data_IF_240719944530
#
_entry.id   IF_240719944530
#
_cell.length_a   1.000
_cell.length_b   1.000
_cell.length_c   1.000
_cell.angle_alpha   90.00
_cell.angle_beta   90.00
_cell.angle_gamma   90.00
#
_symmetry.space_group_name_H-M   'P 1'
#
loop_
_entity.id
_entity.type
_entity.pdbx_description
1 polymer ?
#
# COMPACT_ATOMS: atom_id res chain seq x y z
N UNK A 1 -10.81 0.60 38.63
CA UNK A 1 -10.55 1.80 37.12
C UNK A 1 -9.80 1.18 36.34
N UNK A 2 -10.02 1.10 35.19
CA UNK A 2 -9.39 0.18 34.20
C UNK A 2 -8.13 1.21 33.55
N UNK A 3 -6.60 1.04 34.05
CA UNK A 3 -5.65 2.02 33.15
C UNK A 3 -5.98 1.57 32.02
N UNK A 4 -5.88 2.78 31.54
CA UNK A 4 -5.73 3.10 30.02
C UNK A 4 -4.25 2.94 29.39
N UNK A 5 -4.15 1.68 29.12
CA UNK A 5 -2.91 1.42 28.12
C UNK A 5 -2.63 2.33 26.89
N UNK A 6 -1.45 3.00 27.50
CA UNK A 6 -1.34 4.01 25.85
C UNK A 6 -0.29 3.12 25.35
N UNK A 7 -0.68 2.45 24.04
CA UNK A 7 -0.13 1.60 23.44
C UNK A 7 1.33 2.16 22.79
N UNK A 8 2.47 2.02 22.98
CA UNK A 8 3.82 2.87 22.98
C UNK A 8 4.01 3.26 21.13
N UNK A 9 4.25 4.19 21.05
CA UNK A 9 4.26 5.00 20.12
C UNK A 9 4.71 4.05 18.62
N UNK A 10 3.72 3.76 17.63
CA UNK A 10 3.74 2.77 16.55
C UNK A 10 4.79 4.08 15.56
N UNK A 11 5.50 3.41 15.07
CA UNK A 11 6.17 4.34 14.13
C UNK A 11 5.80 3.90 13.11
N UNK A 12 4.46 4.56 12.69
CA UNK A 12 3.67 4.60 11.72
C UNK A 12 4.45 4.86 10.53
N UNK A 13 4.25 4.01 9.69
CA UNK A 13 5.25 4.62 8.19
C UNK A 13 4.35 5.52 7.25
N UNK A 14 4.98 7.02 7.67
CA UNK A 14 4.01 8.40 7.06
C UNK A 14 4.27 7.66 5.40
N UNK A 15 2.77 7.64 5.05
CA UNK A 15 2.64 7.54 3.43
C UNK A 15 1.61 8.92 3.34
N UNK A 16 2.64 9.38 2.10
CA UNK A 16 2.03 10.22 1.04
C UNK A 16 0.77 10.05 -0.16
N UNK A 17 0.47 10.71 -0.29
CA UNK A 17 -0.75 10.92 -1.79
C UNK A 17 0.31 11.47 -2.76
N UNK A 18 0.61 10.79 -3.78
CA UNK A 18 1.65 11.35 -4.39
C UNK A 18 1.39 12.12 -5.68
N UNK A 19 2.22 13.58 -5.41
CA UNK A 19 1.90 14.58 -6.39
C UNK A 19 1.87 14.58 -7.67
N UNK A 20 2.74 13.64 -8.55
CA UNK A 20 2.74 13.26 -9.41
C UNK A 20 2.15 11.20 -9.44
N UNK A 21 1.62 10.48 -10.29
CA UNK A 21 1.60 9.74 -10.36
C UNK A 21 2.55 8.97 -10.43
N UNK A 22 3.32 8.03 -10.26
CA UNK A 22 4.22 7.18 -10.72
C UNK A 22 4.27 6.88 -12.35
N UNK A 23 5.14 6.99 -13.16
CA UNK A 23 5.26 6.52 -14.37
C UNK A 23 4.30 4.93 -14.84
N UNK A 24 2.91 5.42 -15.40
CA UNK A 24 2.33 4.43 -16.03
C UNK A 24 2.10 2.92 -14.92
N UNK A 25 1.93 3.14 -13.68
CA UNK A 25 1.69 2.51 -12.65
C UNK A 25 2.66 1.95 -12.28
N UNK A 26 4.25 2.52 -12.35
CA UNK A 26 4.90 1.61 -11.63
C UNK A 26 5.59 1.37 -10.40
N UNK A 27 4.61 1.70 -9.71
CA UNK A 27 4.43 1.16 -8.16
C UNK A 27 3.99 -0.42 -8.28
N UNK A 28 2.34 -0.56 -8.86
CA UNK A 28 1.96 -1.69 -8.80
C UNK A 28 2.96 -2.93 -9.83
N UNK A 29 3.86 -2.39 -10.92
CA UNK A 29 4.23 -3.33 -10.96
C UNK A 29 5.57 -3.83 -10.53
N UNK A 30 5.87 -3.01 -9.43
CA UNK A 30 7.30 -3.41 -9.16
C UNK A 30 6.88 -4.18 -8.07
N UNK A 31 5.44 -3.97 -7.17
CA UNK A 31 4.95 -4.50 -6.06
C UNK A 31 4.46 -6.07 -6.77
N UNK A 32 3.74 -6.50 -8.09
CA UNK A 32 3.62 -7.28 -8.49
C UNK A 32 4.95 -8.45 -9.04
N UNK A 33 6.02 -7.77 -8.82
CA UNK A 33 7.28 -8.88 -8.67
C UNK A 33 7.55 -9.65 -7.22
N UNK A 34 7.46 -8.96 -6.59
CA UNK A 34 7.19 -9.54 -5.08
C UNK A 34 6.33 -10.66 -5.18
N UNK A 35 4.94 -10.32 -5.03
CA UNK A 35 3.59 -11.33 -5.48
C UNK A 35 4.14 -12.52 -6.13
N UNK A 36 4.59 -12.17 -6.76
CA UNK A 36 5.27 -13.30 -8.25
C UNK A 36 6.10 -13.90 -7.72
N UNK A 37 7.28 -13.68 -7.10
CA UNK A 37 8.33 -14.63 -6.48
C UNK A 37 7.52 -14.89 -5.07
N UNK A 38 6.51 -14.35 -4.43
CA UNK A 38 6.12 -15.47 -3.42
C UNK A 38 5.38 -16.50 -3.83
N UNK A 39 4.46 -16.45 -4.84
CA UNK A 39 3.35 -17.29 -5.04
C UNK A 39 4.13 -18.32 -6.38
N UNK A 40 4.74 -18.08 -6.55
CA UNK A 40 5.23 -19.02 -7.88
C UNK A 40 4.27 -19.27 -9.16
N UNK A 41 4.26 -20.64 -9.05
CA UNK A 41 3.41 -21.28 -10.35
C UNK A 41 1.84 -20.68 -10.25
N UNK A 42 1.50 -20.69 -9.06
CA UNK A 42 0.06 -20.89 -8.54
C UNK A 42 -0.62 -19.56 -8.00
N UNK A 43 -0.11 -18.74 -8.91
CA UNK A 43 -0.25 -17.14 -8.77
C UNK A 43 -1.98 -17.49 -10.14
N UNK A 44 -2.90 -17.04 -9.67
CA UNK A 44 -4.23 -17.66 -10.30
C UNK A 44 -4.64 -15.38 -10.58
N UNK A 45 -4.08 -15.01 -11.71
CA UNK A 45 -4.14 -13.70 -11.91
C UNK A 45 -6.05 -13.35 -11.66
N UNK A 46 -6.37 -14.41 -12.34
CA UNK A 46 -7.99 -13.74 -12.72
C UNK A 46 -8.97 -14.64 -10.67
N UNK A 47 -8.08 -14.89 -9.97
CA UNK A 47 -8.68 -14.66 -8.67
C UNK A 47 -8.24 -14.05 -7.95
N UNK A 48 -6.74 -13.65 -7.90
CA UNK A 48 -5.70 -13.25 -7.06
C UNK A 48 -5.27 -11.69 -7.76
N UNK A 49 -5.61 -10.42 -7.00
CA UNK A 49 -4.46 -9.26 -7.04
C UNK A 49 -3.39 -8.99 -5.55
N UNK A 50 -2.58 -8.38 -6.37
CA UNK A 50 -1.19 -8.35 -5.57
C UNK A 50 -1.54 -6.96 -4.66
N UNK A 51 -1.83 -7.55 -3.00
CA UNK A 51 -2.11 -5.61 -2.66
C UNK A 51 -0.53 -5.69 -1.98
N UNK A 52 -0.38 -4.37 -1.67
CA UNK A 52 0.80 -3.77 -1.64
C UNK A 52 0.95 -2.85 -0.65
N UNK A 53 1.64 -2.97 0.66
CA UNK A 53 1.79 -1.77 1.19
C UNK A 53 3.46 -1.21 1.65
N UNK A 54 4.15 -0.23 1.33
CA UNK A 54 3.22 1.21 1.09
C UNK A 54 1.98 1.20 0.05
N UNK A 55 1.10 1.46 -0.20
CA UNK A 55 0.96 1.62 -1.39
C UNK A 55 0.98 1.90 -2.54
N UNK A 56 0.43 1.66 -4.04
CA UNK A 56 0.86 2.26 -5.07
C UNK A 56 0.27 3.50 -5.07
N UNK A 57 -0.79 3.93 -4.89
CA UNK A 57 -1.00 5.49 -4.29
C UNK A 57 -0.76 6.28 -3.93
N UNK A 58 0.51 5.99 -3.30
CA UNK A 58 1.48 6.96 -2.49
C UNK A 58 3.00 7.00 -3.35
N UNK A 59 3.66 8.11 -2.19
CA UNK A 59 5.04 8.02 -2.82
C UNK A 59 5.55 7.07 -2.12
N UNK A 60 5.88 6.54 -1.05
CA UNK A 60 6.56 5.35 -0.51
C UNK A 60 6.08 4.01 -1.39
N UNK A 61 5.23 3.61 -2.36
CA UNK A 61 5.18 2.85 -3.27
C UNK A 61 6.68 1.97 -3.57
N UNK A 62 6.60 0.90 -4.09
CA UNK A 62 7.34 0.04 -4.09
C UNK A 62 8.44 0.23 -5.22
N UNK A 63 7.80 1.59 -6.51
CA UNK A 63 9.25 1.46 -7.37
C UNK A 63 9.79 2.91 -6.86
N UNK A 64 8.78 4.07 -6.37
CA UNK A 64 9.16 5.31 -5.93
C UNK A 64 9.83 5.42 -4.72
N UNK A 65 9.73 4.26 -4.06
CA UNK A 65 11.19 4.53 -2.84
C UNK A 65 11.94 3.10 -2.76
N UNK A 66 12.23 2.49 -4.23
CA UNK A 66 13.60 1.85 -4.77
C UNK A 66 14.61 2.56 -4.88
N UNK A 67 14.42 3.67 -5.31
CA UNK A 67 15.60 4.86 -6.00
C UNK A 67 16.67 4.68 -5.54
N UNK A 68 16.96 4.39 -4.24
CA UNK A 68 18.17 3.99 -3.77
C UNK A 68 18.93 2.93 -3.88
N UNK A 69 18.37 2.43 -4.69
CA UNK A 69 19.05 0.84 -5.20
C UNK A 69 17.46 -0.62 -5.10
N UNK A 70 18.04 -1.88 -6.14
CA UNK A 70 17.38 -2.71 -6.32
C UNK A 70 16.91 -3.70 -4.99
N UNK A 71 17.79 -3.39 -3.86
CA UNK A 71 17.81 -4.41 -2.63
C UNK A 71 16.43 -3.10 -1.69
N UNK A 72 16.21 -2.32 -1.85
CA UNK A 72 15.84 -0.70 -1.20
C UNK A 72 14.07 -0.54 -0.84
N UNK A 73 13.56 -1.60 -1.67
CA UNK A 73 12.01 -1.49 -1.01
C UNK A 73 12.08 -1.85 0.46
N UNK A 74 11.61 -1.37 1.63
CA UNK A 74 10.91 -2.00 3.01
C UNK A 74 9.51 -2.25 2.68
N UNK A 75 8.42 -2.94 2.10
CA UNK A 75 7.41 -3.03 1.95
C UNK A 75 6.83 -4.37 2.09
N UNK A 76 5.84 -4.79 2.44
CA UNK A 76 4.99 -5.79 2.03
C UNK A 76 3.91 -6.26 0.50
N UNK A 77 4.15 -7.38 -0.38
CA UNK A 77 3.26 -7.62 -1.33
C UNK A 77 2.89 -8.62 -1.06
N UNK A 78 1.44 -9.00 -1.17
CA UNK A 78 0.86 -10.22 -0.98
C UNK A 78 -0.08 -10.57 -1.73
N UNK A 79 -0.66 -11.82 -2.12
CA UNK A 79 -1.48 -11.50 -2.94
C UNK A 79 -2.94 -12.69 -2.35
N UNK A 80 -3.99 -11.68 -2.51
CA UNK A 80 -5.05 -11.14 -2.16
C UNK A 80 -6.70 -11.70 -2.21
N UNK A 81 -7.77 -12.16 -2.05
CA UNK A 81 -8.62 -12.15 -3.40
C UNK A 81 -9.07 -10.74 -3.94
N UNK A 82 -9.31 -10.90 -5.66
CA UNK A 82 -9.28 -9.70 -6.01
C UNK A 82 -10.54 -9.18 -6.18
N UNK A 83 -11.71 -9.38 -5.86
CA UNK A 83 -12.35 -8.70 -5.63
C UNK A 83 -12.60 -7.73 -4.13
N UNK A 84 -12.05 -8.76 -3.07
CA UNK A 84 -11.70 -7.54 -1.84
C UNK A 84 -10.82 -6.58 -2.08
N UNK A 85 -9.88 -6.86 -2.93
CA UNK A 85 -8.66 -5.73 -3.16
C UNK A 85 -9.14 -4.62 -3.79
N UNK A 86 -10.07 -4.52 -5.04
CA UNK A 86 -10.67 -4.03 -5.87
C UNK A 86 -11.44 -2.98 -5.53
N UNK A 87 -12.40 -3.56 -3.98
CA UNK A 87 -13.68 -2.95 -3.24
C UNK A 87 -12.68 -2.08 -2.51
N UNK A 88 -11.68 -2.63 -1.38
CA UNK A 88 -10.32 -1.43 -0.93
C UNK A 88 -10.01 -0.97 -1.25
N UNK A 89 -9.63 -1.09 -2.40
CA UNK A 89 -9.24 0.25 -3.39
C UNK A 89 -10.16 1.45 -3.82
N UNK A 90 -11.28 0.76 -3.81
CA UNK A 90 -11.95 1.42 -4.12
C UNK A 90 -12.90 2.42 -3.22
N UNK A 91 -12.97 2.00 -1.69
CA UNK A 91 -13.04 2.74 -0.06
C UNK A 91 -11.98 3.78 -0.42
N UNK A 92 -10.57 3.22 0.06
CA UNK A 92 -9.32 4.32 -0.24
C UNK A 92 -9.70 5.17 -1.01
N UNK A 93 -10.07 5.38 -2.16
CA UNK A 93 -10.07 6.47 -3.14
C UNK A 93 -11.49 7.65 -2.81
N UNK A 94 -12.58 6.81 -2.37
CA UNK A 94 -13.50 7.44 -2.77
C UNK A 94 -14.13 7.84 -0.87
N UNK A 95 -14.24 6.90 -0.06
CA UNK A 95 -14.20 6.96 1.17
C UNK A 95 -13.19 8.05 2.18
N UNK A 96 -11.71 7.64 1.57
CA UNK A 96 -10.63 7.94 2.27
C UNK A 96 -9.94 9.29 1.91
N UNK A 97 -9.92 9.23 0.48
CA UNK A 97 -9.37 10.35 -0.17
C UNK A 97 -10.18 11.56 -0.21
N UNK A 98 -10.89 11.27 -0.95
CA UNK A 98 -11.97 12.16 -0.87
C UNK A 98 -12.97 13.09 0.28
N UNK A 99 -13.68 11.97 0.93
CA UNK A 99 -14.01 12.82 2.42
C UNK A 99 -13.27 13.69 2.94
N UNK A 100 -11.79 12.77 3.31
CA UNK A 100 -10.64 13.63 4.18
C UNK A 100 -10.04 14.92 3.38
N UNK A 101 -10.61 14.87 1.69
CA UNK A 101 -10.08 15.89 1.06
C UNK A 101 -7.99 15.43 1.24
N UNK A 102 -7.75 14.55 1.18
CA UNK A 102 -6.32 13.73 0.98
C UNK A 102 -5.68 14.60 -0.30
N UNK A 103 -4.88 15.83 -0.16
CA UNK A 103 -4.35 16.14 -1.47
C UNK A 103 -2.83 15.52 -1.67
N UNK A 104 -2.61 15.99 -2.71
CA UNK A 104 -1.29 15.60 -3.38
C UNK A 104 -0.51 16.18 -2.66
N UNK A 105 0.46 15.32 -2.30
CA UNK A 105 1.33 15.76 -1.22
C UNK A 105 1.43 15.08 0.73
N UNK A 106 -0.46 15.12 0.45
CA UNK A 106 -0.86 15.03 2.05
C UNK A 106 -0.35 13.88 2.80
N UNK A 107 0.46 13.77 3.80
CA UNK A 107 0.99 12.86 4.99
C UNK A 107 -0.55 12.42 5.51
N UNK A 108 -0.22 10.58 5.47
CA UNK A 108 -1.75 10.43 6.50
C UNK A 108 -0.89 8.76 6.79
N UNK A 109 -1.39 8.33 7.78
CA UNK A 109 -0.82 7.25 8.78
C UNK A 109 -2.27 6.10 8.40
N UNK A 110 -1.75 4.82 8.24
CA UNK A 110 -2.60 3.45 8.82
C UNK A 110 -2.08 3.13 10.03
N UNK A 111 -3.81 3.03 10.46
CA UNK A 111 -3.84 2.42 11.75
C UNK A 111 -4.05 0.62 11.50
N UNK A 112 -4.19 -0.46 12.18
CA UNK A 112 -4.37 -1.69 12.02
C UNK A 112 -4.88 -2.33 13.35
N UNK A 113 -6.39 -1.66 13.71
CA UNK A 113 -6.79 -2.62 15.28
C UNK A 113 -6.92 -3.79 14.60
N UNK A 114 -6.19 -4.87 15.38
CA UNK A 114 -6.33 -6.20 15.37
C UNK A 114 -7.68 -6.91 16.48
#
# INVERSE_FOLDING_TARGET
>A
MPTRHNPAPVRSCRLRRPARPPPGGSNRAYAGKVCKDIRGVDYEPAKYNCDEYPFASTREGAYTSTSSGTRAWRGSAGPIDGDDNKLSGTWMNSDFYKVHRVLDGDPFVVKMDL
#
